data_IF_120080748590
#
_entry.id   IF_120080748590
#
_cell.length_a   1.000
_cell.length_b   1.000
_cell.length_c   1.000
_cell.angle_alpha   90.00
_cell.angle_beta   90.00
_cell.angle_gamma   90.00
#
_symmetry.space_group_name_H-M   'P 1'
#
loop_
_entity.id
_entity.type
_entity.pdbx_description
1 polymer ?
#
# COMPACT_ATOMS: atom_id res chain seq x y z
N UNK A 1 -17.10 20.37 -11.40
CA UNK A 1 -15.98 20.09 -11.05
C UNK A 1 -15.50 18.24 -12.02
N UNK A 2 -15.02 18.45 -13.05
CA UNK A 2 -14.83 17.18 -13.62
C UNK A 2 -14.43 16.18 -12.85
N UNK A 3 -15.07 14.57 -13.08
CA UNK A 3 -14.98 14.00 -12.26
C UNK A 3 -13.38 12.94 -12.43
N UNK A 4 -12.61 12.39 -11.18
CA UNK A 4 -11.63 12.40 -10.77
C UNK A 4 -11.13 11.31 -11.80
N UNK A 5 -9.48 11.02 -12.33
CA UNK A 5 -9.33 9.39 -13.10
C UNK A 5 -9.53 8.06 -11.96
N UNK A 6 -9.51 7.03 -12.79
CA UNK A 6 -9.67 6.30 -12.39
C UNK A 6 -8.42 5.35 -12.24
N UNK A 7 -8.12 4.56 -11.82
CA UNK A 7 -6.71 3.61 -11.36
C UNK A 7 -6.27 2.56 -12.29
N UNK A 8 -6.35 3.45 -13.62
CA UNK A 8 -6.23 2.95 -14.72
C UNK A 8 -5.05 1.89 -15.41
N UNK A 9 -4.17 3.00 -14.77
CA UNK A 9 -2.94 2.63 -15.56
C UNK A 9 -2.01 3.03 -14.72
N UNK A 10 -0.16 2.36 -15.04
CA UNK A 10 1.02 2.01 -14.69
C UNK A 10 0.94 3.78 -13.98
N UNK A 11 0.72 4.32 -15.03
CA UNK A 11 0.89 6.17 -14.33
C UNK A 11 0.60 6.42 -13.41
N UNK A 12 -1.01 6.46 -13.49
CA UNK A 12 -1.86 6.67 -12.37
C UNK A 12 -1.66 5.55 -10.86
N UNK A 13 -1.19 4.60 -11.16
CA UNK A 13 -0.87 3.68 -9.66
C UNK A 13 0.34 4.29 -8.97
N UNK A 14 1.42 4.92 -10.34
CA UNK A 14 2.65 5.71 -9.65
C UNK A 14 2.43 6.52 -8.66
N UNK A 15 1.69 7.72 -9.35
CA UNK A 15 1.32 9.10 -8.63
C UNK A 15 0.30 8.72 -7.61
N UNK A 16 -0.53 7.85 -7.53
CA UNK A 16 -1.42 6.87 -6.17
C UNK A 16 0.01 6.42 -4.84
N UNK A 17 0.94 5.63 -5.36
CA UNK A 17 1.41 4.91 -4.61
C UNK A 17 2.31 5.87 -4.24
N UNK A 18 2.98 7.08 -4.55
CA UNK A 18 4.32 8.27 -4.21
C UNK A 18 2.96 9.08 -3.27
N UNK A 19 1.92 9.44 -3.66
CA UNK A 19 1.41 10.31 -2.22
C UNK A 19 0.61 9.04 -1.00
N UNK A 20 0.55 7.96 -0.86
CA UNK A 20 0.41 7.55 -0.44
C UNK A 20 1.53 6.84 0.63
N UNK A 21 2.54 6.93 -0.15
CA UNK A 21 4.08 6.52 0.84
C UNK A 21 4.41 8.22 1.79
N UNK A 22 3.77 9.24 0.96
CA UNK A 22 3.89 10.32 1.64
C UNK A 22 3.69 10.55 2.70
N UNK A 23 2.34 10.63 2.88
CA UNK A 23 0.96 10.27 3.75
C UNK A 23 1.74 8.80 5.19
N UNK A 24 2.02 8.03 4.69
CA UNK A 24 2.75 6.69 5.44
C UNK A 24 4.08 7.68 6.28
N UNK A 25 4.85 8.13 5.66
CA UNK A 25 6.19 8.33 6.27
C UNK A 25 5.74 9.86 7.12
N UNK A 26 4.68 10.22 6.59
CA UNK A 26 4.44 11.64 7.75
C UNK A 26 3.58 11.22 9.00
N UNK A 27 3.40 10.22 9.01
CA UNK A 27 2.13 9.70 9.62
C UNK A 27 3.74 9.11 11.44
N UNK A 28 2.99 9.33 12.95
CA UNK A 28 3.76 8.98 13.72
C UNK A 28 3.91 7.33 14.18
N UNK A 29 2.47 6.93 13.64
CA UNK A 29 2.33 5.27 14.27
C UNK A 29 3.14 4.30 12.87
N UNK A 30 3.03 5.08 11.47
CA UNK A 30 3.74 3.79 10.74
C UNK A 30 4.72 4.57 10.50
N UNK A 31 5.04 5.64 10.44
CA UNK A 31 6.93 6.42 9.95
C UNK A 31 7.97 5.11 10.82
N UNK A 32 7.93 4.81 12.06
CA UNK A 32 9.45 4.24 12.16
C UNK A 32 8.81 2.58 11.95
N UNK A 33 7.60 2.13 11.87
CA UNK A 33 7.64 0.52 10.90
C UNK A 33 8.70 0.62 9.68
N UNK A 34 8.36 1.74 9.10
CA UNK A 34 8.89 1.78 7.53
C UNK A 34 10.69 1.96 7.48
N UNK A 35 10.82 3.56 8.42
CA UNK A 35 11.94 3.92 8.59
C UNK A 35 13.16 3.28 9.52
N UNK A 36 13.28 3.29 10.54
CA UNK A 36 13.30 2.16 11.78
C UNK A 36 13.57 0.54 11.56
N UNK A 37 12.85 0.11 11.73
CA UNK A 37 12.34 -1.42 11.46
C UNK A 37 12.68 -1.83 10.24
N UNK A 38 11.71 -1.67 9.32
CA UNK A 38 11.99 -2.16 7.95
C UNK A 38 13.45 -1.21 6.99
N UNK A 39 13.37 -0.24 7.56
CA UNK A 39 14.58 0.35 7.08
C UNK A 39 14.73 0.64 5.55
N UNK A 40 13.20 0.70 5.13
CA UNK A 40 13.14 0.86 3.55
C UNK A 40 14.09 1.88 2.58
N UNK A 41 14.58 1.51 1.70
CA UNK A 41 15.40 2.42 0.59
C UNK A 41 14.11 3.01 -0.43
N UNK A 42 13.44 4.21 -0.48
CA UNK A 42 12.31 4.21 -1.02
C UNK A 42 12.65 4.37 -2.21
N UNK A 43 13.46 4.67 -3.01
CA UNK A 43 13.75 4.75 -4.63
C UNK A 43 14.17 3.64 -5.00
N UNK A 44 14.30 2.13 -4.11
CA UNK A 44 13.84 0.91 -4.43
C UNK A 44 12.57 0.41 -4.08
N UNK A 45 12.04 0.98 -3.13
CA UNK A 45 10.59 0.18 -2.58
C UNK A 45 9.99 0.60 -3.00
N UNK A 46 9.32 1.78 -3.59
CA UNK A 46 8.39 2.58 -4.29
C UNK A 46 8.45 2.09 -5.45
N UNK A 47 8.97 1.43 -6.59
CA UNK A 47 8.81 0.53 -7.97
C UNK A 47 8.34 -0.86 -7.43
N UNK A 48 9.15 -1.70 -6.43
CA UNK A 48 8.04 -2.84 -6.25
C UNK A 48 6.97 -3.06 -5.74
N UNK A 49 6.47 -1.39 -4.75
CA UNK A 49 4.87 -1.50 -4.63
C UNK A 49 4.03 -1.30 -5.98
N UNK A 50 4.58 -0.38 -6.51
CA UNK A 50 4.05 -0.12 -8.09
C UNK A 50 4.00 -1.04 -9.06
N UNK A 51 4.48 -2.43 -9.20
CA UNK A 51 4.36 -3.58 -9.39
C UNK A 51 3.32 -4.46 -8.82
N UNK A 52 3.48 -4.34 -7.40
CA UNK A 52 2.60 -4.80 -6.91
C UNK A 52 0.88 -4.29 -6.94
N UNK A 53 0.75 -3.11 -6.85
CA UNK A 53 -0.49 -3.02 -7.49
C UNK A 53 -0.89 -2.98 -8.46
N UNK A 54 -0.17 -2.65 -9.67
CA UNK A 54 0.19 -3.20 -11.13
C UNK A 54 -0.49 -4.50 -11.39
N UNK A 55 -0.17 -5.42 -10.71
CA UNK A 55 -0.32 -6.88 -10.65
C UNK A 55 -2.03 -6.78 -10.62
N UNK A 56 -2.30 -6.82 -9.35
CA UNK A 56 -3.12 -6.63 -8.74
C UNK A 56 -4.47 -6.16 -9.45
N UNK A 57 -4.29 -4.95 -10.06
CA UNK A 57 -5.09 -4.12 -10.43
C UNK A 57 -5.51 -4.19 -11.98
N UNK A 58 -4.24 -4.21 -12.79
CA UNK A 58 -4.28 -4.13 -13.93
C UNK A 58 -3.72 -5.57 -14.98
N UNK A 59 -3.94 -6.93 -13.88
CA UNK A 59 -3.34 -7.62 -14.15
C UNK A 59 -2.02 -8.25 -14.65
N UNK A 60 -0.83 -6.87 -14.78
CA UNK A 60 0.31 -6.96 -14.87
C UNK A 60 1.04 -8.11 -14.15
N UNK A 61 2.44 -8.45 -14.67
CA UNK A 61 2.98 -10.07 -14.59
C UNK A 61 4.04 -9.73 -13.95
N UNK A 62 4.62 -8.29 -13.54
CA UNK A 62 6.10 -7.70 -13.18
C UNK A 62 6.26 -8.04 -11.31
N UNK A 63 5.22 -8.61 -10.55
CA UNK A 63 5.93 -8.73 -9.17
C UNK A 63 5.28 -10.29 -8.76
N UNK A 64 6.74 -10.46 -8.52
CA UNK A 64 6.94 -12.57 -7.80
C UNK A 64 7.26 -12.69 -6.67
N UNK A 65 7.32 -11.57 -5.67
CA UNK A 65 7.68 -11.56 -4.15
C UNK A 65 6.74 -12.55 -3.40
N UNK A 66 7.51 -12.89 -2.33
CA UNK A 66 6.73 -13.64 -1.23
C UNK A 66 6.26 -12.68 -0.26
N UNK A 67 5.10 -11.26 -0.03
CA UNK A 67 4.91 -10.72 0.66
C UNK A 67 4.90 -11.09 2.07
N UNK A 68 4.10 -11.97 2.20
CA UNK A 68 3.48 -12.43 3.90
C UNK A 68 4.74 -12.93 4.16
N UNK A 69 6.26 -13.10 3.65
CA UNK A 69 6.76 -14.41 4.93
C UNK A 69 7.86 -12.57 4.77
N UNK A 70 7.97 -11.79 4.12
CA UNK A 70 8.19 -10.26 4.21
C UNK A 70 8.15 -9.73 5.34
N UNK A 71 6.31 -9.87 5.57
CA UNK A 71 5.86 -9.18 6.46
C UNK A 71 5.51 -9.98 7.66
N UNK A 72 6.33 -11.33 8.28
CA UNK A 72 6.68 -11.93 9.29
C UNK A 72 7.67 -11.80 9.41
N UNK A 73 8.82 -11.94 8.86
CA UNK A 73 10.05 -11.67 9.15
C UNK A 73 9.90 -9.77 9.94
N UNK A 74 9.43 -8.72 9.41
CA UNK A 74 9.15 -7.71 9.80
C UNK A 74 8.51 -7.89 11.21
N UNK A 75 7.56 -8.36 11.45
CA UNK A 75 6.73 -8.86 13.08
C UNK A 75 7.58 -9.31 13.79
N UNK A 76 8.28 -10.42 13.53
CA UNK A 76 8.96 -11.18 14.20
C UNK A 76 10.27 -10.09 14.85
N UNK A 77 10.68 -8.74 14.42
CA UNK A 77 11.60 -7.69 14.41
C UNK A 77 10.81 -6.87 15.78
N UNK A 78 9.87 -6.63 15.06
CA UNK A 78 8.19 -5.78 15.84
C UNK A 78 7.15 -6.11 15.36
N UNK A 79 6.07 -6.65 16.37
CA UNK A 79 5.01 -6.84 16.13
C UNK A 79 4.55 -6.15 15.57
N UNK A 80 3.87 -6.29 14.75
CA UNK A 80 2.87 -5.00 13.37
C UNK A 80 1.36 -5.10 14.49
N UNK A 81 0.76 -4.31 14.97
CA UNK A 81 -0.30 -4.14 15.90
C UNK A 81 -1.49 -3.79 14.73
N UNK A 82 -2.83 -4.07 15.21
CA UNK A 82 -3.76 -4.16 14.74
C UNK A 82 -4.49 -2.72 14.13
N UNK A 83 -3.59 -1.24 15.25
CA UNK A 83 -3.79 -0.04 15.04
C UNK A 83 -3.46 -0.17 13.99
N UNK A 84 -1.90 -0.71 13.55
CA UNK A 84 -0.98 0.06 12.30
C UNK A 84 -1.72 -0.83 11.25
N UNK A 85 -2.69 -1.30 11.31
CA UNK A 85 -3.01 -1.78 10.27
C UNK A 85 -4.52 -1.16 9.63
N UNK A 86 -5.07 -0.82 11.05
CA UNK A 86 -6.43 0.18 10.41
C UNK A 86 -5.61 1.89 10.43
N UNK A 87 -4.63 2.26 10.39
CA UNK A 87 -3.81 3.43 9.98
C UNK A 87 -3.67 3.48 8.94
N UNK A 88 -2.63 2.38 8.19
CA UNK A 88 -2.33 1.95 6.82
C UNK A 88 -3.47 2.00 6.04
N UNK A 89 -4.68 0.92 6.53
CA UNK A 89 -5.88 1.04 5.57
C UNK A 89 -6.60 2.53 5.26
N UNK A 90 -6.65 3.31 6.63
CA UNK A 90 -7.37 4.81 6.02
C UNK A 90 -6.16 5.14 5.39
N UNK A 91 -5.02 5.76 5.73
CA UNK A 91 -4.50 6.59 4.67
C UNK A 91 -4.12 5.80 3.51
N UNK A 92 -4.50 4.93 3.18
CA UNK A 92 -4.52 4.24 1.74
C UNK A 92 -5.90 4.68 0.69
N UNK A 93 -6.97 4.76 1.82
CA UNK A 93 -8.10 5.49 1.50
C UNK A 93 -8.32 6.59 0.70
N UNK A 94 -7.30 7.38 2.11
CA UNK A 94 -7.22 8.84 1.92
C UNK A 94 -6.62 9.75 0.77
N UNK A 95 -5.51 8.55 0.31
CA UNK A 95 -5.14 9.14 -0.52
C UNK A 95 -5.27 8.68 -1.68
N UNK A 96 -6.19 7.70 -1.78
CA UNK A 96 -6.95 7.42 -3.13
C UNK A 96 -8.06 8.02 -3.38
N UNK A 97 -8.64 8.58 -2.08
CA UNK A 97 -9.85 9.33 -2.34
C UNK A 97 -9.68 10.97 -2.58
N UNK A 98 -8.49 11.25 -2.56
CA UNK A 98 -7.91 12.39 -2.99
C UNK A 98 -7.90 12.55 -4.59
N UNK A 99 -7.39 11.97 -5.35
CA UNK A 99 -7.30 11.67 -6.57
C UNK A 99 -7.47 10.67 -7.61
N UNK A 100 -8.27 9.89 -7.16
CA UNK A 100 -8.83 8.79 -7.89
C UNK A 100 -10.61 8.50 -7.58
N UNK A 101 -11.26 7.97 -8.69
CA UNK A 101 -12.51 7.56 -8.34
C UNK A 101 -12.91 6.46 -9.57
N UNK A 102 -13.71 5.90 -9.46
CA UNK A 102 -14.26 4.65 -10.37
C UNK A 102 -13.77 3.12 -10.09
N UNK A 103 -14.32 2.38 -11.23
CA UNK A 103 -14.50 0.84 -10.70
C UNK A 103 -12.83 0.39 -9.97
N UNK A 104 -11.92 0.96 -10.84
CA UNK A 104 -10.59 0.13 -10.30
C UNK A 104 -9.94 0.96 -9.06
N UNK A 105 -10.04 1.82 -8.67
CA UNK A 105 -10.09 2.33 -7.23
C UNK A 105 -11.12 1.93 -6.21
N UNK A 106 -12.45 1.64 -6.43
CA UNK A 106 -13.09 0.84 -5.66
C UNK A 106 -12.35 -0.34 -5.65
N UNK A 107 -12.27 -1.29 -6.38
CA UNK A 107 -11.48 -2.43 -6.35
C UNK A 107 -10.55 -2.69 -5.55
N UNK A 108 -9.47 -1.53 -6.04
CA UNK A 108 -7.98 -1.30 -4.97
C UNK A 108 -8.33 -1.01 -3.43
N UNK A 109 -9.25 -0.20 -3.21
CA UNK A 109 -9.95 -0.31 -2.05
C UNK A 109 -10.41 -1.80 -1.45
N UNK A 110 -10.89 -2.42 -2.01
CA UNK A 110 -11.57 -3.82 -1.39
C UNK A 110 -10.23 -4.50 -1.60
N UNK A 111 -9.29 -4.62 -2.41
CA UNK A 111 -8.42 -5.61 -2.12
C UNK A 111 -7.18 -5.64 -0.94
N UNK A 112 -7.08 -3.85 -0.64
CA UNK A 112 -6.24 -3.47 0.34
C UNK A 112 -6.80 -3.91 1.68
N UNK A 113 -8.22 -3.56 1.73
CA UNK A 113 -9.23 -4.03 3.37
C UNK A 113 -8.86 -5.87 3.03
N UNK A 114 -8.70 -6.67 2.24
CA UNK A 114 -8.41 -8.07 2.26
C UNK A 114 -7.13 -8.28 2.92
N UNK A 115 -6.45 -7.95 2.28
CA UNK A 115 -4.36 -7.77 2.52
C UNK A 115 -4.55 -7.46 3.76
N UNK A 116 -4.88 -6.46 4.29
CA UNK A 116 -4.51 -6.01 5.54
C UNK A 116 -5.44 -7.09 6.43
N UNK A 117 -6.25 -7.46 6.40
CA UNK A 117 -7.31 -8.21 7.48
C UNK A 117 -6.28 -9.70 6.90
N UNK A 118 -5.65 -10.05 6.16
CA UNK A 118 -5.40 -11.67 5.75
C UNK A 118 -4.35 -11.51 6.62
N UNK A 119 -3.48 -10.38 6.49
CA UNK A 119 -1.93 -10.56 6.76
C UNK A 119 -2.19 -9.66 8.66
N UNK A 120 -3.24 -9.18 9.08
CA UNK A 120 -3.11 -9.10 10.53
C UNK A 120 -3.67 -10.50 11.18
N UNK A 121 -4.52 -11.35 10.57
CA UNK A 121 -4.68 -12.70 11.01
C UNK A 121 -3.77 -13.48 11.11
N UNK A 122 -2.87 -13.63 10.23
CA UNK A 122 -1.76 -14.68 9.59
C UNK A 122 -0.17 -13.91 10.71
N UNK A 123 -0.07 -12.81 11.28
CA UNK A 123 1.01 -12.49 11.69
C UNK A 123 0.97 -12.48 13.22
#
# INVERSE_FOLDING_TARGET
MDPRPDLDSPERIRVFIDAFYARVLADPLLAPIFLDVAAIELSRHIPIICAYWEKLILGADGYRRHTMNIHRALHAKRPLDPQAFERWLRLFHEALDAQFEGPLAQRAKSVAARIAHNMQALL
#
